data_IF_356004715579
#
_entry.id   IF_356004715579
#
_cell.length_a   1.000
_cell.length_b   1.000
_cell.length_c   1.000
_cell.angle_alpha   90.00
_cell.angle_beta   90.00
_cell.angle_gamma   90.00
#
_symmetry.space_group_name_H-M   'P 1'
#
loop_
_entity.id
_entity.type
_entity.pdbx_description
1 polymer ?
#
# COMPACT_ATOMS: atom_id res chain seq x y z
N UNK A 1 14.90 24.17 -4.82
CA UNK A 1 14.76 23.89 -5.13
C UNK A 1 13.58 23.15 -4.24
N UNK A 2 13.93 23.13 -4.61
CA UNK A 2 13.06 22.14 -4.28
C UNK A 2 11.98 21.86 -4.47
N UNK A 3 11.94 22.08 -4.37
CA UNK A 3 10.86 22.12 -4.56
C UNK A 3 9.71 21.33 -5.04
N UNK A 4 10.18 20.22 -3.98
CA UNK A 4 9.16 18.41 -4.37
C UNK A 4 7.89 18.70 -4.05
N UNK A 5 6.25 19.15 -4.50
CA UNK A 5 5.73 19.44 -4.68
C UNK A 5 4.83 18.08 -4.77
N UNK A 6 5.23 16.79 -4.06
CA UNK A 6 4.49 15.62 -4.15
C UNK A 6 3.30 15.69 -2.87
N UNK A 7 2.17 15.48 -3.81
CA UNK A 7 1.41 15.08 -2.76
C UNK A 7 1.18 13.99 -2.23
N UNK A 8 0.42 13.54 -1.17
CA UNK A 8 0.60 12.69 -0.07
C UNK A 8 -0.31 11.26 -1.26
N UNK A 9 -1.59 11.29 -2.02
CA UNK A 9 -2.13 10.74 -2.96
C UNK A 9 -1.05 9.77 -4.24
N UNK A 10 0.13 10.94 -4.09
CA UNK A 10 0.62 10.23 -5.53
C UNK A 10 1.76 9.37 -5.19
N UNK A 11 1.24 8.82 -4.19
CA UNK A 11 2.49 7.92 -3.17
C UNK A 11 1.53 6.11 -3.45
N UNK A 12 0.48 6.66 -3.15
CA UNK A 12 -1.42 5.35 -3.24
C UNK A 12 -1.24 5.56 -4.79
N UNK A 13 -1.02 6.42 -5.75
CA UNK A 13 -1.06 6.24 -7.17
C UNK A 13 -0.07 5.26 -7.68
N UNK A 14 1.46 5.54 -7.10
CA UNK A 14 2.06 5.09 -7.60
C UNK A 14 2.23 3.58 -7.25
N UNK A 15 1.84 3.08 -5.69
CA UNK A 15 1.36 1.56 -5.07
C UNK A 15 0.45 1.26 -6.22
N UNK A 16 -0.85 1.48 -6.33
CA UNK A 16 -1.31 1.00 -7.21
C UNK A 16 -0.99 0.99 -8.82
N UNK A 17 -0.06 1.69 -9.14
CA UNK A 17 0.38 1.71 -10.73
C UNK A 17 0.91 0.24 -10.34
N UNK A 18 2.35 0.59 -9.63
CA UNK A 18 3.47 -0.48 -9.88
C UNK A 18 2.44 -1.68 -9.61
N UNK A 19 1.71 -2.34 -8.79
CA UNK A 19 1.04 -3.63 -7.95
C UNK A 19 0.19 -4.30 -9.36
N UNK A 20 -0.42 -3.23 -9.92
CA UNK A 20 -1.13 -3.50 -11.40
C UNK A 20 -0.51 -3.59 -12.16
N UNK A 21 0.58 -3.42 -12.34
CA UNK A 21 1.31 -3.49 -13.78
C UNK A 21 2.24 -4.62 -13.48
N UNK A 22 1.84 -5.51 -12.41
CA UNK A 22 2.90 -6.39 -12.05
C UNK A 22 4.33 -6.25 -11.86
N UNK A 23 4.38 -5.07 -11.15
CA UNK A 23 6.15 -4.74 -11.07
C UNK A 23 6.75 -5.11 -9.92
N UNK A 24 6.79 -5.87 -9.21
CA UNK A 24 7.32 -6.27 -7.74
C UNK A 24 9.01 -5.57 -7.23
N UNK A 25 9.61 -5.09 -8.13
CA UNK A 25 9.76 -4.15 -7.83
C UNK A 25 9.56 -3.07 -7.59
N UNK A 26 9.15 -2.23 -8.01
CA UNK A 26 8.48 -0.93 -8.13
C UNK A 26 7.88 -0.88 -6.82
N UNK A 27 6.99 -1.94 -6.28
CA UNK A 27 5.91 -2.02 -5.36
C UNK A 27 6.44 -1.87 -3.92
N UNK A 28 8.12 -2.84 -4.25
CA UNK A 28 8.96 -3.00 -3.10
C UNK A 28 9.84 -1.35 -2.88
N UNK A 29 10.13 -0.83 -3.52
CA UNK A 29 10.61 0.60 -3.44
C UNK A 29 10.10 1.54 -2.64
N UNK A 30 8.70 1.27 -2.72
CA UNK A 30 7.80 2.76 -2.14
C UNK A 30 7.88 2.34 -0.57
N UNK A 31 8.51 0.99 -0.17
CA UNK A 31 8.28 0.26 1.34
C UNK A 31 9.58 0.91 2.03
N UNK A 32 9.39 1.59 3.14
CA UNK A 32 11.03 1.98 3.56
C UNK A 32 11.56 0.71 4.42
N UNK A 33 12.58 0.71 4.88
CA UNK A 33 13.28 -0.36 5.12
C UNK A 33 13.36 -1.10 6.48
N UNK A 34 13.12 0.25 7.16
CA UNK A 34 11.73 -0.37 9.00
C UNK A 34 10.45 -0.26 8.81
N UNK A 35 9.85 -0.27 7.63
CA UNK A 35 8.14 -0.16 7.29
C UNK A 35 7.86 -1.31 8.06
N UNK A 36 6.40 -1.25 8.79
CA UNK A 36 5.97 -2.84 8.83
C UNK A 36 4.39 -2.75 8.34
N UNK A 37 4.39 -3.72 7.53
CA UNK A 37 3.45 -4.20 6.36
C UNK A 37 2.17 -4.78 7.58
N UNK A 38 1.04 -4.85 7.73
CA UNK A 38 0.05 -5.50 8.22
C UNK A 38 -0.73 -6.13 7.51
N UNK A 39 -0.80 -6.96 6.71
CA UNK A 39 -1.31 -7.40 5.58
C UNK A 39 -2.70 -7.90 5.61
N UNK A 40 -3.39 -7.91 4.74
CA UNK A 40 -4.90 -8.41 4.79
C UNK A 40 -4.96 -9.77 4.87
N UNK A 41 -3.77 -10.62 3.93
CA UNK A 41 -4.10 -11.84 3.68
C UNK A 41 -2.85 -12.76 4.19
N UNK A 42 -2.37 -11.72 5.71
CA UNK A 42 -1.96 -12.89 6.30
C UNK A 42 -1.76 -12.75 7.39
N UNK A 43 -1.71 -13.58 8.74
CA UNK A 43 -1.95 -12.99 9.96
C UNK A 43 -0.69 -12.65 10.80
N UNK A 44 0.32 -12.91 9.69
CA UNK A 44 1.90 -12.05 10.15
C UNK A 44 1.72 -10.52 9.94
N UNK A 45 2.21 -10.15 10.77
CA UNK A 45 3.11 -8.14 10.52
C UNK A 45 4.28 -8.88 10.43
N UNK A 46 4.40 -8.42 9.30
CA UNK A 46 5.47 -7.76 8.44
C UNK A 46 6.66 -6.77 9.06
N UNK A 47 8.04 -7.39 9.44
CA UNK A 47 8.51 -6.20 10.00
C UNK A 47 10.09 -6.04 9.13
N UNK A 48 10.15 -6.32 8.11
CA UNK A 48 11.11 -6.52 7.34
C UNK A 48 11.10 -6.91 6.01
N UNK A 49 12.31 -6.12 4.93
CA UNK A 49 11.70 -6.46 3.48
C UNK A 49 11.54 -7.45 2.84
N UNK A 50 12.41 -8.92 3.51
CA UNK A 50 12.62 -10.13 2.78
C UNK A 50 11.22 -10.60 3.18
N UNK A 51 10.20 -10.23 4.22
CA UNK A 51 8.73 -10.74 4.61
C UNK A 51 7.79 -9.66 3.72
N UNK A 52 8.37 -9.09 3.39
CA UNK A 52 7.34 -7.86 2.32
C UNK A 52 7.46 -8.97 1.14
N UNK A 53 8.20 -9.06 0.82
CA UNK A 53 8.90 -9.65 -0.84
C UNK A 53 7.94 -10.56 -0.52
N UNK A 54 8.27 -11.46 0.11
CA UNK A 54 7.78 -12.76 -0.02
C UNK A 54 5.76 -12.49 0.14
N UNK A 55 5.11 -11.65 0.58
CA UNK A 55 3.83 -11.38 0.20
C UNK A 55 3.46 -10.58 -0.77
N UNK A 56 4.32 -9.70 -1.06
CA UNK A 56 3.81 -9.62 -2.80
C UNK A 56 4.44 -10.31 -3.88
N UNK A 57 5.21 -11.50 -3.82
CA UNK A 57 5.51 -12.48 -4.41
C UNK A 57 4.47 -13.61 -4.56
N UNK A 58 3.41 -13.72 -3.21
CA UNK A 58 2.50 -14.08 -3.88
C UNK A 58 1.27 -13.74 -4.07
N UNK A 59 0.94 -11.96 -3.69
CA UNK A 59 -0.14 -11.47 -4.66
C UNK A 59 0.09 -11.00 -5.70
N UNK A 60 1.16 -10.51 -6.56
CA UNK A 60 1.45 -10.31 -7.73
C UNK A 60 1.58 -11.41 -8.80
N UNK A 61 2.82 -12.31 -8.32
CA UNK A 61 3.22 -13.10 -9.17
C UNK A 61 2.22 -14.37 -9.37
N UNK A 62 2.18 -14.83 -7.74
CA UNK A 62 1.00 -16.32 -7.62
C UNK A 62 -0.60 -16.03 -7.94
N UNK A 63 -1.13 -15.22 -7.03
CA UNK A 63 -2.52 -14.69 -7.68
C UNK A 63 -2.95 -13.83 -8.46
N UNK A 64 -1.76 -12.91 -9.30
CA UNK A 64 -2.19 -12.11 -9.92
C UNK A 64 -3.31 -11.21 -9.53
N UNK A 65 -2.76 -10.93 -8.37
CA UNK A 65 -3.84 -9.83 -7.51
C UNK A 65 -4.11 -8.31 -8.13
N UNK A 66 -4.90 -7.47 -8.06
CA UNK A 66 -4.89 -6.26 -8.88
C UNK A 66 -5.34 -5.49 -7.68
N UNK A 67 -5.17 -3.90 -7.68
CA UNK A 67 -6.04 -3.53 -6.68
C UNK A 67 -6.92 -2.45 -7.01
N UNK A 68 -8.04 -1.51 -6.60
CA UNK A 68 -8.57 -0.86 -7.34
C UNK A 68 -8.97 0.41 -6.13
N UNK A 69 -8.31 1.16 -5.40
CA UNK A 69 -8.90 2.44 -5.03
C UNK A 69 -10.21 2.89 -5.47
N UNK A 70 -10.79 2.96 -3.93
CA UNK A 70 -12.00 4.18 -3.68
C UNK A 70 -12.10 5.42 -3.35
N UNK A 71 -11.71 6.34 -4.63
CA UNK A 71 -11.52 7.73 -4.39
C UNK A 71 -11.83 8.22 -3.12
N UNK A 72 -13.36 8.50 -3.43
CA UNK A 72 -14.18 9.09 -2.09
C UNK A 72 -14.26 8.50 -0.78
N UNK A 73 -13.47 7.68 -0.77
CA UNK A 73 -13.12 7.07 0.65
C UNK A 73 -12.02 7.27 1.15
N UNK A 74 -11.01 8.30 0.68
CA UNK A 74 -9.81 8.72 1.08
C UNK A 74 -9.79 9.67 2.04
N UNK A 75 -9.20 9.59 3.42
CA UNK A 75 -9.09 10.50 3.84
C UNK A 75 -7.59 11.03 4.11
N UNK A 76 -7.00 12.20 4.02
CA UNK A 76 -5.58 12.28 4.59
C UNK A 76 -5.51 13.41 5.45
N UNK A 77 -4.36 13.13 6.96
CA UNK A 77 -4.06 13.72 7.78
C UNK A 77 -2.46 14.15 8.11
N UNK A 78 -2.09 15.42 8.16
CA UNK A 78 -0.99 15.37 8.03
C UNK A 78 -0.76 15.44 9.76
N UNK A 79 0.63 14.70 9.91
CA UNK A 79 0.82 13.92 11.39
C UNK A 79 2.27 14.46 11.62
N UNK A 80 2.48 15.26 10.93
CA UNK A 80 3.78 15.51 10.94
C UNK A 80 4.98 16.52 9.67
N UNK A 81 5.95 16.73 9.87
CA UNK A 81 6.59 17.86 8.70
C UNK A 81 7.01 16.86 7.81
N UNK A 82 6.23 16.75 6.70
CA UNK A 82 5.94 15.81 5.16
C UNK A 82 5.54 14.76 5.77
N UNK A 83 5.08 14.40 6.82
CA UNK A 83 4.52 13.05 7.01
C UNK A 83 2.83 13.13 7.06
N UNK A 84 2.10 11.86 6.20
CA UNK A 84 0.95 11.82 5.92
C UNK A 84 0.37 10.68 6.48
N UNK A 85 -0.85 10.81 7.31
CA UNK A 85 -2.11 8.96 7.44
C UNK A 85 -2.54 9.35 5.93
N UNK A 86 -2.89 8.09 5.58
CA UNK A 86 -3.83 8.31 4.29
C UNK A 86 -4.61 6.64 5.16
N UNK A 87 -5.76 6.99 5.07
CA UNK A 87 -6.86 5.99 5.02
C UNK A 87 -8.45 6.00 4.12
N UNK A 88 -8.55 4.98 3.45
CA UNK A 88 -9.69 4.90 3.29
C UNK A 88 -9.78 3.16 2.56
N UNK A 89 -10.53 3.17 1.68
CA UNK A 89 -11.29 1.76 1.06
C UNK A 89 -10.77 1.18 -0.33
N UNK A 90 -10.26 0.25 -0.51
CA UNK A 90 -9.52 -0.57 -1.78
C UNK A 90 -10.19 -1.79 -2.15
N UNK A 91 -10.23 -2.24 -3.21
CA UNK A 91 -10.84 -3.77 -3.59
C UNK A 91 -9.76 -4.53 -4.11
N UNK A 92 -9.35 -5.70 -3.37
CA UNK A 92 -8.15 -6.72 -4.03
C UNK A 92 -9.21 -7.53 -5.35
N UNK A 93 -8.64 -7.77 -6.71
CA UNK A 93 -9.01 -8.29 -7.52
C UNK A 93 -8.28 -9.48 -7.89
N UNK A 94 -8.74 -10.74 -7.73
CA UNK A 94 -7.35 -11.80 -7.87
C UNK A 94 -8.25 -12.82 -9.38
N UNK A 95 -7.04 -13.52 -9.98
CA UNK A 95 -7.52 -14.16 -10.76
C UNK A 95 -8.51 -15.36 -11.00
N UNK A 96 -8.91 -15.54 -9.55
CA UNK A 96 -10.03 -16.13 -9.58
C UNK A 96 -11.16 -15.18 -9.50
N UNK A 97 -11.46 -14.21 -9.88
CA UNK A 97 -12.82 -13.29 -9.64
C UNK A 97 -12.99 -13.47 -8.20
N UNK A 98 -12.17 -13.24 -7.39
CA UNK A 98 -12.87 -12.66 -5.98
C UNK A 98 -12.36 -11.92 -5.96
N UNK A 99 -13.66 -10.84 -5.75
CA UNK A 99 -12.96 -9.29 -5.00
C UNK A 99 -13.14 -9.09 -3.74
N UNK A 100 -12.19 -8.62 -2.92
CA UNK A 100 -12.18 -8.54 -1.62
C UNK A 100 -11.83 -6.97 -1.02
N UNK A 101 -12.83 -6.31 -0.88
CA UNK A 101 -12.82 -5.16 -0.21
C UNK A 101 -12.57 -5.14 1.24
N UNK A 102 -11.28 -4.01 1.48
CA UNK A 102 -10.48 -3.57 2.37
C UNK A 102 -10.61 -2.31 3.20
N UNK A 103 -10.17 -2.01 3.87
CA UNK A 103 -9.96 -0.95 4.79
C UNK A 103 -8.30 -0.59 4.48
N UNK A 104 -7.80 0.48 4.73
CA UNK A 104 -6.19 0.48 4.70
C UNK A 104 -5.90 2.18 5.42
N UNK A 105 -4.48 1.89 5.99
CA UNK A 105 -3.85 3.22 6.13
C UNK A 105 -2.71 3.53 5.58
N UNK A 106 -2.09 4.00 5.08
CA UNK A 106 -0.44 4.51 4.67
C UNK A 106 -0.32 5.83 5.88
N UNK A 107 1.07 5.20 6.17
CA UNK A 107 1.73 6.44 7.18
C UNK A 107 3.16 6.98 6.05
N UNK A 108 3.38 7.73 4.99
CA UNK A 108 3.92 8.20 4.23
C UNK A 108 5.05 9.43 4.62
N UNK A 109 5.96 8.79 4.41
CA UNK A 109 7.07 10.33 4.73
C UNK A 109 7.26 11.00 2.88
N UNK A 110 6.93 12.24 2.86
CA UNK A 110 7.26 12.48 1.44
C UNK A 110 8.61 12.91 0.95
N UNK A 111 9.20 12.94 1.67
CA UNK A 111 10.77 13.49 1.89
C UNK A 111 11.83 11.98 1.29
N UNK A 112 11.38 10.81 1.45
CA UNK A 112 11.78 9.60 1.39
C UNK A 112 11.79 9.08 0.40
N UNK A 113 12.65 8.26 -0.35
CA UNK A 113 12.66 7.81 -1.48
C UNK A 113 12.04 6.79 -1.21
N UNK A 114 11.91 6.02 -0.17
CA UNK A 114 10.91 4.91 -0.10
C UNK A 114 10.02 5.29 1.33
N UNK A 115 9.26 6.08 0.57
CA UNK A 115 8.35 7.25 1.24
C UNK A 115 7.16 6.16 2.45
N UNK A 116 7.12 4.84 2.00
CA UNK A 116 5.96 4.43 2.85
C UNK A 116 6.26 3.67 4.21
N UNK A 117 6.27 4.55 5.50
CA UNK A 117 6.88 4.03 6.63
C UNK A 117 5.73 2.97 7.61
N UNK A 118 4.76 2.80 7.08
CA UNK A 118 3.52 1.83 7.65
C UNK A 118 2.20 1.51 6.46
N UNK A 119 2.16 0.37 6.60
CA UNK A 119 0.95 0.31 5.71
C UNK A 119 0.18 -0.93 6.57
N UNK A 120 -1.54 -0.58 6.93
CA UNK A 120 -2.05 -1.63 7.67
C UNK A 120 -3.08 -1.98 6.50
N UNK A 121 -3.63 -2.70 6.47
CA UNK A 121 -4.96 -3.46 5.27
C UNK A 121 -5.66 -4.55 5.75
N UNK A 122 -6.91 -4.35 5.78
CA UNK A 122 -7.78 -5.21 6.93
C UNK A 122 -9.00 -5.43 5.64
N UNK A 123 -9.50 -6.52 5.83
CA UNK A 123 -11.19 -7.08 4.99
C UNK A 123 -12.03 -6.46 5.85
N UNK A 124 -12.75 -5.94 5.20
CA UNK A 124 -14.37 -5.76 5.50
C UNK A 124 -15.39 -6.61 5.87
N UNK A 125 -15.24 -6.60 6.96
CA UNK A 125 -16.60 -7.79 7.49
C UNK A 125 -17.94 -7.52 7.03
N UNK A 126 -18.43 -8.25 6.28
CA UNK A 126 -19.61 -8.25 5.93
C UNK A 126 -20.41 -8.83 6.77
N UNK A 127 -21.82 -8.24 6.89
CA UNK A 127 -22.86 -8.22 8.25
C UNK A 127 -24.30 -8.41 7.38
#
# INVERSE_FOLDING_TARGET
MNGINIKPFEILKSWHHQLNEENLSGVLKLYDISCVLIPTFSSEILTDHEQIKEYFVKVIEVQKGKVEFQPNSISEQQVGWNMFLLSGKYIFHFMRKEKIPARFSFLVNLLSENPIMHHHSSQIISN
#
